data_IF_530009722986
#
_entry.id   IF_530009722986
#
_cell.length_a   1.000
_cell.length_b   1.000
_cell.length_c   1.000
_cell.angle_alpha   90.00
_cell.angle_beta   90.00
_cell.angle_gamma   90.00
#
_symmetry.space_group_name_H-M   'P 1'
#
loop_
_entity.id
_entity.type
_entity.pdbx_description
1 polymer ?
#
# COMPACT_ATOMS: atom_id res chain seq x y z
N UNK A 1 -13.16 32.74 1.92
CA UNK A 1 -12.69 33.88 2.96
C UNK A 1 -12.65 33.57 4.13
N UNK A 2 -11.96 32.05 4.58
CA UNK A 2 -12.01 31.37 5.77
C UNK A 2 -10.63 30.91 6.59
N UNK A 3 -9.75 31.15 5.21
CA UNK A 3 -8.52 30.75 4.88
C UNK A 3 -7.04 31.49 5.31
N UNK A 4 -7.73 32.47 5.15
CA UNK A 4 -6.69 34.00 5.60
C UNK A 4 -6.58 34.43 7.21
N UNK A 5 -6.46 33.33 8.05
CA UNK A 5 -6.63 34.06 9.53
C UNK A 5 -5.18 33.27 10.17
N UNK A 6 -4.41 32.98 9.40
CA UNK A 6 -3.39 32.41 10.34
C UNK A 6 -2.17 32.60 9.38
N UNK A 7 -1.26 33.21 9.44
CA UNK A 7 0.01 33.37 9.50
C UNK A 7 0.82 32.88 7.70
N UNK A 8 2.02 33.28 7.64
CA UNK A 8 2.91 33.11 6.49
C UNK A 8 2.95 31.38 6.27
N UNK A 9 2.29 30.35 6.91
CA UNK A 9 2.65 28.88 6.52
C UNK A 9 0.93 29.03 6.02
N UNK A 10 -0.09 29.51 5.73
CA UNK A 10 -1.40 29.26 4.95
C UNK A 10 -1.09 29.35 3.71
N UNK A 11 -0.08 30.57 3.24
CA UNK A 11 -0.02 30.40 1.97
C UNK A 11 1.20 29.64 1.27
N UNK A 12 1.37 28.75 1.74
CA UNK A 12 2.19 27.47 1.40
C UNK A 12 1.23 26.20 0.74
N UNK A 13 0.24 26.16 1.78
CA UNK A 13 -0.68 24.95 1.66
C UNK A 13 -1.92 25.71 0.57
N UNK A 14 -2.51 27.05 0.45
CA UNK A 14 -3.31 27.16 0.01
C UNK A 14 -2.76 27.29 -1.63
N UNK A 15 -1.45 27.81 -1.64
CA UNK A 15 -0.55 27.53 -3.22
C UNK A 15 -0.76 25.94 -3.89
N UNK A 16 -0.15 24.84 -2.69
CA UNK A 16 -0.15 23.63 -2.92
C UNK A 16 -2.00 22.99 -3.71
N UNK A 17 -2.72 23.48 -2.89
CA UNK A 17 -4.12 23.46 -2.63
C UNK A 17 -5.11 23.68 -4.40
N UNK A 18 -4.60 24.81 -4.63
CA UNK A 18 -4.61 25.76 -5.77
C UNK A 18 -4.12 24.97 -6.46
N UNK A 19 -2.76 24.72 -6.89
CA UNK A 19 -2.36 23.63 -7.76
C UNK A 19 -2.75 22.32 -7.89
N UNK A 20 -3.15 21.95 -6.95
CA UNK A 20 -3.64 20.60 -7.17
C UNK A 20 -5.16 20.42 -7.63
N UNK A 21 -5.78 21.73 -7.17
CA UNK A 21 -7.07 21.86 -7.57
C UNK A 21 -6.85 21.94 -9.62
N UNK A 22 -6.22 23.03 -10.11
CA UNK A 22 -5.92 22.94 -11.11
C UNK A 22 -5.01 21.88 -11.88
N UNK A 23 -4.06 21.32 -11.55
CA UNK A 23 -3.54 20.31 -11.68
C UNK A 23 -4.30 18.54 -12.16
N UNK A 24 -5.42 18.82 -11.37
CA UNK A 24 -6.61 17.47 -11.37
C UNK A 24 -7.84 17.99 -11.96
N UNK A 25 -7.95 19.53 -12.44
CA UNK A 25 -9.12 19.59 -13.28
C UNK A 25 -10.27 19.46 -12.64
N UNK A 26 -10.38 20.09 -10.66
CA UNK A 26 -10.97 19.83 -10.64
C UNK A 26 -11.74 21.16 -9.38
N UNK A 27 -13.08 21.42 -9.29
CA UNK A 27 -13.12 22.79 -8.05
C UNK A 27 -12.68 22.50 -6.65
N UNK A 28 -12.26 23.84 -6.93
CA UNK A 28 -10.90 24.18 -5.61
C UNK A 28 -11.80 23.80 -4.29
N UNK A 29 -13.77 24.04 -4.19
CA UNK A 29 -14.34 23.29 -2.97
C UNK A 29 -14.13 21.59 -3.26
N UNK A 30 -13.76 21.11 -4.34
CA UNK A 30 -13.45 19.47 -3.68
C UNK A 30 -12.08 19.34 -3.42
N UNK A 31 -11.26 19.91 -3.43
CA UNK A 31 -9.75 20.21 -2.97
C UNK A 31 -10.00 20.39 -1.56
N UNK A 32 -10.91 21.74 -1.01
CA UNK A 32 -10.82 21.80 0.62
C UNK A 32 -11.14 20.84 1.11
N UNK A 33 -12.36 19.66 0.67
CA UNK A 33 -13.15 18.80 0.94
C UNK A 33 -11.93 17.80 1.94
N UNK A 34 -10.70 17.66 1.37
CA UNK A 34 -9.79 16.58 1.60
C UNK A 34 -9.37 16.79 2.54
N UNK A 35 -9.11 18.19 2.54
CA UNK A 35 -8.56 19.14 4.10
C UNK A 35 -9.16 19.15 4.88
N UNK A 36 -10.78 20.01 4.97
CA UNK A 36 -11.86 20.31 6.31
C UNK A 36 -12.32 19.00 6.38
N UNK A 37 -12.35 18.67 7.84
CA UNK A 37 -12.91 17.53 8.28
C UNK A 37 -14.14 17.52 9.35
N UNK A 38 -14.63 19.16 9.58
CA UNK A 38 -15.57 19.90 10.01
C UNK A 38 -15.58 20.83 10.57
N UNK A 39 -16.61 21.78 10.47
CA UNK A 39 -16.57 23.35 11.32
C UNK A 39 -16.37 23.28 12.98
N UNK A 40 -16.49 21.71 13.63
CA UNK A 40 -16.51 21.64 14.64
C UNK A 40 -14.76 21.95 14.90
N UNK A 41 -13.74 20.90 14.21
CA UNK A 41 -12.53 20.80 14.47
C UNK A 41 -12.04 21.81 14.16
N UNK A 42 -12.54 23.04 13.56
CA UNK A 42 -11.69 24.15 13.15
C UNK A 42 -12.51 25.37 14.27
N UNK A 43 -13.16 25.19 14.76
CA UNK A 43 -13.54 26.14 16.15
C UNK A 43 -13.09 25.85 17.24
N UNK A 44 -13.12 24.58 17.87
CA UNK A 44 -12.82 24.14 18.77
C UNK A 44 -11.14 23.67 19.54
N UNK A 45 -10.50 25.03 19.75
CA UNK A 45 -9.33 24.65 20.31
C UNK A 45 -8.87 24.52 21.54
N UNK A 46 -9.72 23.98 22.27
CA UNK A 46 -9.51 22.92 23.41
C UNK A 46 -9.51 21.36 23.65
N UNK A 47 -9.95 20.87 21.83
CA UNK A 47 -9.32 19.72 21.95
C UNK A 47 -7.81 19.11 22.16
N UNK A 48 -7.21 19.69 22.32
CA UNK A 48 -5.51 20.07 22.31
C UNK A 48 -5.40 18.95 23.28
N UNK A 49 -5.86 18.18 23.99
CA UNK A 49 -5.70 17.12 24.94
C UNK A 49 -4.90 15.72 24.32
N UNK A 50 -4.49 15.98 23.23
CA UNK A 50 -4.32 14.14 22.68
C UNK A 50 -2.65 14.28 23.78
N UNK A 51 -3.41 13.61 25.00
CA UNK A 51 -2.17 13.56 26.48
C UNK A 51 -1.17 11.89 25.88
N UNK A 52 -1.38 11.70 24.55
CA UNK A 52 -1.36 10.38 24.30
C UNK A 52 0.37 10.35 23.93
N UNK A 53 0.64 12.05 24.04
CA UNK A 53 1.95 11.72 22.67
C UNK A 53 2.96 12.88 23.74
N UNK A 54 2.61 13.22 25.03
CA UNK A 54 4.34 13.67 25.36
C UNK A 54 4.73 12.43 26.09
N UNK A 55 6.12 12.35 24.74
CA UNK A 55 6.92 10.92 24.60
C UNK A 55 8.26 11.75 24.56
N UNK A 56 8.90 11.49 25.57
CA UNK A 56 10.47 11.05 25.85
C UNK A 56 11.00 10.20 24.49
N UNK A 57 11.54 10.45 23.04
CA UNK A 57 11.85 9.78 22.50
C UNK A 57 12.89 8.48 23.51
N UNK A 58 12.63 7.61 23.10
CA UNK A 58 13.31 6.02 23.60
C UNK A 58 14.81 6.11 22.84
N UNK A 59 16.44 6.27 23.99
CA UNK A 59 17.10 6.34 23.21
C UNK A 59 17.29 4.80 22.85
N UNK A 60 17.01 4.23 22.03
CA UNK A 60 17.27 2.79 21.28
C UNK A 60 18.35 3.11 20.37
N UNK A 61 19.64 2.56 20.96
CA UNK A 61 20.59 2.29 19.77
C UNK A 61 20.82 1.15 19.37
N UNK A 62 20.16 1.32 18.14
CA UNK A 62 20.05 0.29 17.17
C UNK A 62 21.86 -0.04 16.22
N UNK A 63 22.21 -0.68 16.15
CA UNK A 63 23.56 -0.53 15.39
C UNK A 63 22.67 -0.75 14.09
N UNK A 64 23.37 0.31 13.09
CA UNK A 64 22.93 0.18 11.77
C UNK A 64 24.37 -0.39 10.90
N UNK A 65 24.02 -0.62 9.70
CA UNK A 65 24.99 -1.75 8.99
C UNK A 65 25.43 -0.25 8.14
N UNK A 66 26.43 -0.81 7.38
CA UNK A 66 27.74 0.07 6.71
C UNK A 66 26.57 1.00 5.59
N UNK A 67 25.84 -0.21 5.06
CA UNK A 67 24.86 0.64 4.06
C UNK A 67 23.96 1.60 4.47
N UNK A 68 23.11 0.86 5.85
CA UNK A 68 22.09 1.64 6.75
C UNK A 68 22.60 3.15 6.97
N UNK A 69 23.83 3.47 7.63
CA UNK A 69 24.44 4.37 7.89
C UNK A 69 24.34 5.26 6.65
N UNK A 70 25.43 5.22 5.63
CA UNK A 70 25.47 5.72 4.69
C UNK A 70 24.06 6.12 3.68
N UNK A 71 23.04 5.43 3.75
CA UNK A 71 21.42 5.41 3.32
C UNK A 71 20.87 6.88 4.60
N UNK A 72 21.13 6.48 5.50
CA UNK A 72 20.98 7.20 6.59
C UNK A 72 21.17 8.64 6.40
N UNK A 73 22.69 8.99 6.17
CA UNK A 73 23.47 10.03 6.06
C UNK A 73 23.20 10.82 4.74
N UNK A 74 22.95 10.27 3.57
CA UNK A 74 22.14 10.94 2.66
C UNK A 74 20.55 11.06 2.60
N UNK A 75 20.07 10.50 3.69
CA UNK A 75 18.34 11.11 3.65
C UNK A 75 18.54 12.26 5.13
N UNK A 76 19.70 12.57 5.73
CA UNK A 76 19.84 13.62 6.95
C UNK A 76 20.77 14.55 5.93
N UNK A 77 21.18 14.79 5.49
CA UNK A 77 22.59 15.09 4.86
C UNK A 77 22.45 16.76 4.15
N UNK A 78 21.71 17.28 3.36
CA UNK A 78 20.63 18.18 3.02
C UNK A 78 19.94 18.93 3.97
N UNK A 79 20.07 20.27 4.28
CA UNK A 79 19.88 20.71 4.81
C UNK A 79 18.24 21.25 4.10
N UNK A 80 17.03 20.46 4.79
CA UNK A 80 15.93 21.05 5.05
C UNK A 80 14.99 21.64 3.90
N UNK A 81 15.91 21.15 2.29
CA UNK A 81 15.31 21.75 1.24
C UNK A 81 14.86 20.67 0.37
N UNK A 82 13.73 21.00 -0.63
CA UNK A 82 13.30 19.73 -1.10
C UNK A 82 14.45 19.24 -2.17
N UNK A 83 14.05 17.77 -1.91
CA UNK A 83 14.95 17.07 -2.59
C UNK A 83 14.08 15.65 -2.69
N UNK A 84 14.06 15.38 -3.65
CA UNK A 84 13.57 13.66 -3.97
C UNK A 84 14.71 12.47 -3.71
N UNK A 85 14.68 11.71 -2.46
CA UNK A 85 15.52 10.27 -2.39
C UNK A 85 14.77 9.24 -2.59
N UNK A 86 15.27 8.15 -3.12
CA UNK A 86 14.98 7.14 -3.21
C UNK A 86 16.03 6.47 -2.63
N UNK A 87 15.12 5.03 -1.26
CA UNK A 87 15.72 4.48 -0.84
C UNK A 87 15.37 2.74 -0.97
N UNK A 88 16.47 2.45 -2.06
CA UNK A 88 16.33 0.70 -2.65
C UNK A 88 16.53 0.00 -1.41
N UNK A 89 16.01 -1.23 -1.79
CA UNK A 89 16.08 -2.53 -0.86
C UNK A 89 15.26 -3.17 -0.85
N UNK A 90 16.09 -4.58 -0.63
CA UNK A 90 14.90 -5.74 -0.86
C UNK A 90 14.35 -6.06 0.70
N UNK A 91 12.99 -6.70 0.19
CA UNK A 91 12.36 -7.14 1.86
C UNK A 91 13.53 -7.94 2.97
N UNK A 92 13.46 -7.32 4.21
CA UNK A 92 14.36 -7.45 4.82
C UNK A 92 15.44 -6.94 4.74
N UNK A 93 15.68 -6.25 4.06
CA UNK A 93 17.04 -5.20 4.21
C UNK A 93 17.69 -3.95 5.29
N UNK A 94 16.37 -4.07 5.92
CA UNK A 94 16.06 -2.72 7.25
C UNK A 94 15.52 -1.32 6.60
N UNK A 95 14.75 -1.20 5.49
CA UNK A 95 14.42 0.51 5.04
C UNK A 95 14.22 1.18 5.94
N UNK A 96 12.85 0.51 6.85
CA UNK A 96 12.08 0.77 7.77
C UNK A 96 13.14 1.55 8.72
N UNK A 97 14.12 0.71 9.37
CA UNK A 97 15.29 1.49 10.74
C UNK A 97 15.84 2.45 10.10
N UNK A 98 16.41 2.46 8.63
CA UNK A 98 17.08 3.86 8.24
C UNK A 98 15.95 4.96 8.24
N UNK A 99 15.27 4.94 7.57
CA UNK A 99 13.82 5.85 7.48
C UNK A 99 13.23 6.25 9.32
N UNK A 100 13.59 5.07 9.88
CA UNK A 100 12.83 5.69 11.56
C UNK A 100 14.25 6.39 12.49
N UNK A 101 15.12 5.91 11.83
CA UNK A 101 16.33 7.12 12.32
C UNK A 101 16.65 8.20 11.73
N UNK A 102 16.50 8.01 10.36
CA UNK A 102 16.17 9.50 9.68
C UNK A 102 15.15 10.80 10.63
N UNK A 103 13.49 10.16 10.78
CA UNK A 103 12.45 10.88 11.55
C UNK A 103 12.65 10.99 12.80
N UNK A 104 13.15 9.95 13.57
CA UNK A 104 13.97 10.43 15.01
C UNK A 104 14.44 12.09 15.20
N UNK A 105 15.78 11.49 14.30
CA UNK A 105 16.45 12.95 14.59
C UNK A 105 15.89 14.52 13.99
N UNK A 106 14.86 14.17 12.69
CA UNK A 106 13.73 15.09 12.22
C UNK A 106 13.14 15.63 13.58
N UNK A 107 12.26 14.50 14.14
CA UNK A 107 11.46 14.85 15.47
C UNK A 107 12.16 15.57 16.73
N UNK A 108 13.64 15.41 16.95
CA UNK A 108 14.17 15.87 17.83
C UNK A 108 14.64 17.67 17.52
N UNK A 109 14.92 17.87 16.48
CA UNK A 109 14.66 19.29 16.30
C UNK A 109 13.29 19.54 15.89
N UNK A 110 12.28 19.27 16.35
CA UNK A 110 10.99 20.10 16.65
C UNK A 110 9.98 19.64 15.55
N UNK A 111 10.54 19.48 14.71
CA UNK A 111 9.62 18.63 13.06
C UNK A 111 8.97 17.98 13.51
N UNK A 112 7.78 17.96 12.37
CA UNK A 112 6.57 17.14 11.86
C UNK A 112 6.52 15.78 11.35
N UNK A 113 6.78 14.77 10.78
CA UNK A 113 6.81 13.45 10.05
C UNK A 113 5.45 13.20 9.45
N UNK A 114 5.85 12.86 8.30
CA UNK A 114 4.44 12.04 7.67
C UNK A 114 5.08 11.02 6.97
N UNK A 115 4.24 9.59 7.57
CA UNK A 115 4.83 8.45 6.39
C UNK A 115 3.41 7.83 6.08
N UNK A 116 3.55 7.81 4.59
CA UNK A 116 2.07 7.59 3.58
C UNK A 116 2.59 5.69 3.24
N UNK A 117 1.55 5.14 3.57
CA UNK A 117 2.10 3.58 3.79
C UNK A 117 0.52 3.06 2.42
N UNK A 118 1.10 2.15 1.71
CA UNK A 118 -0.57 1.46 1.42
C UNK A 118 -1.13 1.02 2.66
N UNK A 119 -2.47 1.08 2.12
CA UNK A 119 -3.63 0.77 3.13
C UNK A 119 -3.45 -0.68 3.46
N UNK A 120 -2.68 -1.24 3.16
CA UNK A 120 -2.67 -3.07 3.45
C UNK A 120 -1.27 -3.26 4.12
N UNK A 121 -0.34 -1.57 4.50
CA UNK A 121 0.91 -1.73 5.09
C UNK A 121 0.17 -1.15 6.50
N UNK A 122 -0.76 -0.46 6.71
CA UNK A 122 -1.63 -0.07 7.90
C UNK A 122 -1.81 -1.06 8.76
N UNK A 123 -0.91 -1.63 9.35
CA UNK A 123 -0.75 -3.38 9.87
C UNK A 123 -1.05 -2.64 11.48
N UNK A 124 -1.14 -3.44 12.20
CA UNK A 124 -0.98 -3.11 13.90
C UNK A 124 0.47 -3.51 14.09
N UNK A 125 0.99 -4.38 13.46
CA UNK A 125 2.52 -4.82 13.25
C UNK A 125 3.22 -3.68 12.97
N UNK A 126 2.96 -2.88 11.96
CA UNK A 126 3.38 -1.72 11.64
C UNK A 126 4.05 -0.20 12.78
N UNK A 127 2.49 -0.51 13.28
CA UNK A 127 2.44 0.34 14.55
C UNK A 127 3.46 0.19 15.99
N UNK A 128 2.99 -1.28 16.13
CA UNK A 128 3.70 -2.06 17.34
C UNK A 128 5.13 -1.56 17.03
N UNK A 129 5.72 -2.43 16.05
CA UNK A 129 7.36 -1.58 15.58
C UNK A 129 6.93 -0.67 15.45
N UNK A 130 6.58 0.22 15.24
CA UNK A 130 7.13 2.46 15.11
C UNK A 130 6.96 2.20 17.13
N UNK A 131 5.91 2.06 17.79
CA UNK A 131 6.03 2.03 19.30
C UNK A 131 7.25 1.34 20.15
N UNK A 132 7.48 0.25 19.25
CA UNK A 132 8.80 -0.20 19.99
C UNK A 132 10.22 0.58 20.01
N UNK A 133 9.91 0.89 18.22
CA UNK A 133 11.58 1.77 18.29
C UNK A 133 11.74 2.93 19.05
N UNK A 134 10.32 4.56 19.17
CA UNK A 134 10.17 5.63 19.63
C UNK A 134 9.47 5.44 20.66
N UNK A 135 8.90 4.72 21.55
CA UNK A 135 8.56 4.44 22.56
C UNK A 135 7.32 5.56 23.25
N UNK A 136 7.13 5.47 21.56
CA UNK A 136 5.34 6.43 21.55
C UNK A 136 4.87 5.55 20.44
N UNK A 137 3.38 5.90 20.65
CA UNK A 137 2.10 5.75 19.29
C UNK A 137 2.18 6.93 18.34
N UNK A 138 2.68 6.54 16.60
CA UNK A 138 2.04 7.33 15.91
C UNK A 138 0.48 7.54 15.97
N UNK A 139 0.13 8.71 15.43
CA UNK A 139 -1.28 8.63 15.17
C UNK A 139 -1.60 8.24 13.45
N UNK A 140 -2.42 6.81 13.75
CA UNK A 140 -3.06 6.50 12.71
C UNK A 140 -3.96 6.90 11.94
N UNK A 141 -4.08 7.33 10.63
CA UNK A 141 -5.05 8.09 9.44
C UNK A 141 -5.10 7.49 8.34
N UNK A 142 -6.61 6.93 8.26
CA UNK A 142 -7.27 6.15 7.03
C UNK A 142 -8.89 5.95 7.06
N UNK A 143 -9.36 5.40 6.54
CA UNK A 143 -11.16 5.26 6.35
C UNK A 143 -11.23 4.68 7.74
N UNK A 144 -10.81 3.80 8.04
CA UNK A 144 -11.42 3.12 9.55
C UNK A 144 -11.14 4.20 10.70
N UNK A 145 -10.71 5.26 10.47
CA UNK A 145 -10.80 5.94 11.91
C UNK A 145 -11.66 6.07 12.03
N UNK A 146 -12.63 6.43 13.31
CA UNK A 146 -13.91 7.17 13.92
C UNK A 146 -13.76 8.55 13.92
N UNK A 147 -14.68 9.18 13.42
CA UNK A 147 -14.67 10.98 12.88
C UNK A 147 -14.28 11.30 14.42
N UNK A 148 -14.44 11.69 15.92
CA UNK A 148 -13.93 12.32 17.01
C UNK A 148 -12.70 11.52 16.83
N UNK A 149 -11.83 10.58 16.98
CA UNK A 149 -10.09 10.27 16.88
C UNK A 149 -9.51 11.09 15.74
N UNK A 150 -10.64 11.21 14.67
CA UNK A 150 -10.06 12.10 13.47
C UNK A 150 -9.68 13.24 13.79
N UNK A 151 -10.52 14.17 14.56
CA UNK A 151 -11.06 15.37 14.89
C UNK A 151 -9.96 15.70 15.86
N UNK A 152 -10.06 14.99 16.64
CA UNK A 152 -8.48 14.95 17.45
C UNK A 152 -7.22 15.20 16.71
N UNK A 153 -6.77 14.44 16.21
CA UNK A 153 -5.56 14.06 15.15
C UNK A 153 -5.10 15.32 14.33
N UNK A 154 -6.65 16.23 13.88
CA UNK A 154 -6.09 16.89 12.85
C UNK A 154 -5.60 18.24 13.68
N UNK A 155 -6.41 18.49 15.36
CA UNK A 155 -6.33 19.35 15.93
C UNK A 155 -4.49 19.00 16.18
N UNK A 156 -4.47 17.90 16.92
CA UNK A 156 -3.08 17.76 17.48
C UNK A 156 -1.85 18.18 16.37
N UNK A 157 -2.25 17.77 14.47
CA UNK A 157 -1.32 18.14 13.97
C UNK A 157 -1.13 19.47 13.58
N UNK A 158 -1.90 20.14 13.41
CA UNK A 158 -2.31 22.00 13.51
C UNK A 158 -1.77 22.43 14.48
N UNK A 159 -1.77 22.00 15.89
CA UNK A 159 -1.29 22.45 16.74
C UNK A 159 0.28 22.23 17.14
N UNK A 160 0.64 21.26 16.28
CA UNK A 160 2.33 20.69 16.13
C UNK A 160 2.52 19.60 17.55
N UNK A 161 1.57 19.14 17.95
CA UNK A 161 1.53 17.70 19.31
C UNK A 161 1.57 16.87 18.83
N UNK A 162 1.48 16.72 17.64
CA UNK A 162 1.28 14.89 17.11
C UNK A 162 3.14 15.00 16.59
N UNK A 163 3.81 14.10 16.62
CA UNK A 163 4.94 14.63 15.96
C UNK A 163 5.47 13.77 14.51
N UNK A 164 4.13 12.78 14.45
CA UNK A 164 4.59 11.35 13.57
C UNK A 164 3.05 11.14 13.45
N UNK A 165 2.48 11.13 11.83
CA UNK A 165 1.24 10.53 11.27
C UNK A 165 1.97 9.33 10.47
N UNK A 166 1.22 8.34 10.29
CA UNK A 166 0.99 6.94 10.17
C UNK A 166 -0.24 6.83 9.27
N UNK A 167 -0.17 7.52 7.91
CA UNK A 167 -1.81 7.51 7.18
C UNK A 167 -1.80 7.08 5.66
N UNK A 168 -2.61 6.46 4.90
CA UNK A 168 -3.20 6.18 4.10
C UNK A 168 -3.55 7.78 2.95
N UNK A 169 -3.10 7.65 1.94
CA UNK A 169 -3.58 8.40 1.04
C UNK A 169 -4.01 9.83 1.22
N UNK A 170 -5.24 10.27 1.94
CA UNK A 170 -5.80 10.95 2.47
C UNK A 170 -4.93 11.83 3.81
N UNK A 171 -3.80 11.03 4.43
CA UNK A 171 -3.17 11.89 5.11
C UNK A 171 -2.75 12.98 4.66
N UNK A 172 -1.78 12.69 3.25
CA UNK A 172 -1.18 14.09 2.43
C UNK A 172 -1.85 15.12 2.80
N UNK A 173 -3.11 15.62 3.34
CA UNK A 173 -3.79 17.03 3.09
C UNK A 173 -3.90 17.64 4.60
N UNK A 174 -3.34 16.68 5.47
CA UNK A 174 -3.64 17.08 6.53
C UNK A 174 -2.77 18.83 7.21
N UNK A 175 -3.68 19.10 7.89
CA UNK A 175 -2.50 20.78 8.53
C UNK A 175 -1.76 20.56 8.56
N UNK A 176 -0.43 20.26 8.96
CA UNK A 176 0.75 20.27 9.61
C UNK A 176 1.49 21.30 9.83
N UNK A 177 1.95 21.84 11.23
CA UNK A 177 2.44 23.00 11.70
C UNK A 177 3.56 23.03 11.03
N UNK A 178 4.60 22.40 11.38
CA UNK A 178 5.70 22.21 11.06
C UNK A 178 6.41 20.61 10.59
N UNK A 179 5.84 20.73 8.97
CA UNK A 179 6.40 18.92 8.77
C UNK A 179 7.65 19.71 7.86
N UNK A 180 8.49 18.62 8.23
CA UNK A 180 9.84 18.60 8.04
C UNK A 180 10.76 17.35 7.01
N UNK A 181 9.53 16.36 6.56
CA UNK A 181 9.75 15.30 6.13
C UNK A 181 8.73 14.30 5.75
N UNK A 182 8.65 14.23 4.46
CA UNK A 182 7.47 12.96 4.14
C UNK A 182 8.12 11.73 3.42
N UNK A 183 7.82 10.48 3.72
CA UNK A 183 8.43 9.11 3.54
C UNK A 183 6.99 8.37 2.95
N UNK A 184 7.57 7.81 1.31
CA UNK A 184 6.23 7.03 0.86
C UNK A 184 6.98 5.74 1.10
N UNK A 185 6.28 4.62 2.04
CA UNK A 185 7.06 3.25 2.07
C UNK A 185 6.17 2.13 1.11
N UNK A 186 6.78 1.87 0.20
CA UNK A 186 5.95 0.72 -1.06
C UNK A 186 5.82 1.51 -1.81
N UNK A 187 6.62 2.65 -2.47
CA UNK A 187 6.37 4.09 -3.38
C UNK A 187 5.23 3.60 -4.73
N UNK A 188 5.64 2.11 -5.33
CA UNK A 188 5.64 1.76 -6.34
C UNK A 188 3.85 0.78 -6.15
N UNK A 189 3.36 0.70 -4.96
CA UNK A 189 2.01 0.15 -4.86
C UNK A 189 1.01 1.29 -5.73
N UNK A 190 0.07 0.31 -6.27
CA UNK A 190 -0.81 0.96 -6.52
C UNK A 190 -1.97 1.80 -6.48
N UNK A 191 -2.31 0.85 -4.82
CA UNK A 191 -2.99 1.52 -3.90
C UNK A 191 -2.77 3.21 -3.91
N UNK A 192 -1.69 3.52 -4.08
CA UNK A 192 -1.40 5.28 -3.92
C UNK A 192 -2.33 6.08 -5.35
N UNK A 193 -2.72 5.21 -5.79
CA UNK A 193 -3.74 5.90 -7.11
C UNK A 193 -5.48 5.72 -6.48
N UNK A 194 -6.05 6.83 -6.78
CA UNK A 194 -7.54 7.28 -5.93
C UNK A 194 -8.25 7.19 -7.19
N UNK A 195 -8.81 6.78 -7.41
CA UNK A 195 -9.81 6.63 -8.85
C UNK A 195 -11.39 6.44 -8.56
N UNK A 196 -11.52 6.50 -7.22
CA UNK A 196 -12.63 7.17 -6.64
C UNK A 196 -13.10 8.76 -6.48
N UNK A 197 -14.09 9.36 -6.53
CA UNK A 197 -14.36 10.85 -5.86
C UNK A 197 -12.80 11.63 -7.03
N UNK A 198 -12.23 12.11 -6.53
CA UNK A 198 -11.07 12.83 -6.84
C UNK A 198 -9.73 11.96 -7.52
N UNK A 199 -9.82 12.04 -8.45
CA UNK A 199 -8.63 11.33 -9.00
C UNK A 199 -7.52 11.67 -8.94
N UNK A 200 -6.20 11.23 -8.19
CA UNK A 200 -4.91 11.80 -8.50
C UNK A 200 -4.15 10.45 -7.80
N UNK A 201 -2.76 10.49 -7.94
CA UNK A 201 -1.60 9.91 -7.16
C UNK A 201 -1.09 10.13 -5.96
N UNK A 202 -1.19 9.45 -4.99
CA UNK A 202 -1.08 10.41 -3.41
C UNK A 202 0.97 10.32 -3.70
N UNK A 203 1.29 9.43 -3.95
CA UNK A 203 2.70 9.57 -4.24
C UNK A 203 3.02 10.69 -4.92
N UNK A 204 2.90 10.99 -6.77
CA UNK A 204 3.17 12.58 -6.99
C UNK A 204 2.74 13.07 -6.30
N UNK A 205 1.51 13.35 -5.83
CA UNK A 205 1.23 14.33 -5.18
C UNK A 205 2.03 15.03 -3.60
N UNK A 206 2.40 13.49 -2.87
CA UNK A 206 3.37 13.83 -1.77
C UNK A 206 4.62 14.80 -2.46
N UNK A 207 5.11 14.24 -3.71
CA UNK A 207 6.01 14.84 -4.25
C UNK A 207 6.19 16.58 -4.47
N UNK A 208 4.65 16.74 -4.59
CA UNK A 208 4.87 17.75 -5.02
C UNK A 208 4.42 18.98 -3.81
N UNK A 209 3.79 18.30 -2.87
CA UNK A 209 3.65 19.22 -1.18
C UNK A 209 4.85 19.19 -0.94
N UNK A 210 5.88 18.54 -1.11
CA UNK A 210 7.31 18.24 -0.59
C UNK A 210 7.71 19.68 -1.35
N UNK A 211 7.62 19.67 -2.48
CA UNK A 211 8.50 20.37 -3.16
C UNK A 211 7.66 22.62 -2.79
N UNK A 212 6.36 22.14 -2.76
CA UNK A 212 5.91 23.41 -1.86
C UNK A 212 6.01 24.14 -0.89
N UNK A 213 6.56 23.03 0.04
CA UNK A 213 7.01 23.20 1.61
C UNK A 213 8.42 23.15 1.41
N UNK A 214 8.66 22.89 0.62
CA UNK A 214 10.25 22.77 0.49
C UNK A 214 11.21 22.01 1.45
N UNK A 215 10.78 20.78 1.57
CA UNK A 215 11.08 19.88 2.49
C UNK A 215 11.47 18.50 2.06
N UNK A 216 12.40 17.79 2.32
CA UNK A 216 12.94 16.78 1.68
C UNK A 216 11.85 15.07 1.76
N UNK A 217 11.82 14.29 0.98
CA UNK A 217 10.54 13.44 0.40
C UNK A 217 11.68 12.07 0.08
N UNK A 218 11.19 11.36 0.98
CA UNK A 218 12.17 9.75 0.75
C UNK A 218 11.13 8.95 -0.22
N UNK A 219 11.06 8.04 -1.25
CA UNK A 219 10.55 7.07 -1.65
C UNK A 219 11.09 5.79 -1.20
N UNK A 220 10.78 4.87 -0.70
CA UNK A 220 11.19 3.39 -0.29
C UNK A 220 10.67 2.39 -0.81
N UNK A 221 11.33 1.47 -1.44
CA UNK A 221 10.64 0.77 -2.81
C UNK A 221 11.82 -0.39 -2.29
N UNK A 222 11.44 -2.10 -2.37
CA UNK A 222 12.08 -2.93 -2.77
C UNK A 222 12.41 -3.26 -4.60
N UNK A 223 10.83 -2.35 -5.05
CA UNK A 223 11.49 -2.28 -7.11
C UNK A 223 11.12 -1.10 -7.20
N UNK A 224 11.66 0.33 -7.55
CA UNK A 224 10.98 1.06 -8.09
C UNK A 224 9.76 1.21 -9.17
N UNK A 225 9.01 2.11 -8.73
CA UNK A 225 8.03 2.30 -10.12
C UNK A 225 8.98 2.82 -11.40
N UNK A 226 8.44 2.62 -12.45
CA UNK A 226 8.96 2.68 -14.03
C UNK A 226 9.26 4.37 -13.67
N UNK A 227 7.98 5.55 -13.65
CA UNK A 227 8.81 6.63 -13.69
C UNK A 227 9.40 7.33 -11.94
N UNK A 228 9.79 6.37 -10.83
CA UNK A 228 10.56 6.53 -10.34
C UNK A 228 12.08 6.35 -10.82
N UNK A 229 11.87 5.13 -11.16
CA UNK A 229 13.66 4.48 -11.95
C UNK A 229 13.79 5.55 -13.19
N UNK A 230 13.05 6.13 -14.14
CA UNK A 230 13.27 6.98 -15.33
C UNK A 230 14.12 8.74 -14.17
N UNK A 231 13.16 8.76 -13.27
CA UNK A 231 13.38 9.97 -12.77
C UNK A 231 14.99 9.44 -11.88
N UNK A 232 15.65 8.60 -11.42
CA UNK A 232 16.71 8.50 -10.84
C UNK A 232 17.37 8.39 -12.20
N UNK A 233 17.38 7.17 -13.40
CA UNK A 233 18.41 7.63 -14.62
C UNK A 233 18.79 8.83 -15.10
N UNK A 234 17.60 9.66 -15.13
CA UNK A 234 17.61 11.44 -15.50
C UNK A 234 18.65 11.83 -13.98
N UNK A 235 18.88 11.56 -13.13
CA UNK A 235 19.51 12.45 -12.18
C UNK A 235 19.17 13.21 -11.82
N UNK A 236 17.38 13.40 -11.67
CA UNK A 236 16.67 13.92 -10.69
C UNK A 236 15.89 13.25 -9.60
N UNK A 237 16.37 12.42 -9.10
CA UNK A 237 16.30 11.49 -7.66
C UNK A 237 17.34 11.14 -7.29
N UNK A 238 17.98 11.41 -6.13
CA UNK A 238 19.00 10.91 -5.58
C UNK A 238 18.57 9.40 -4.91
N UNK A 239 19.49 8.26 -5.02
CA UNK A 239 19.15 7.16 -5.05
C UNK A 239 20.14 6.30 -3.85
N UNK A 240 19.90 5.81 -2.49
CA UNK A 240 20.67 4.94 -1.78
C UNK A 240 20.27 3.34 -2.33
N UNK A 241 21.23 2.64 -2.37
CA UNK A 241 21.29 1.46 -2.17
C UNK A 241 21.18 0.25 -1.07
N UNK A 242 20.20 -0.29 -0.63
CA UNK A 242 20.18 -1.80 0.84
C UNK A 242 20.63 -3.22 -0.25
N UNK A 243 21.64 -3.21 -0.11
CA UNK A 243 22.34 -4.52 -1.10
C UNK A 243 22.15 -5.99 0.17
N UNK A 244 22.19 -5.60 1.18
CA UNK A 244 22.20 -6.79 2.68
C UNK A 244 21.07 -7.03 2.99
N UNK A 245 20.40 -8.29 2.93
CA UNK A 245 19.85 -8.55 4.19
C UNK A 245 20.11 -8.35 5.55
N UNK A 246 18.96 -7.77 6.58
CA UNK A 246 19.57 -7.95 8.16
C UNK A 246 19.79 -9.44 8.13
N UNK A 247 20.89 -8.91 9.06
CA UNK A 247 21.42 -10.44 9.69
C UNK A 247 22.11 -11.35 8.70
N UNK A 248 22.53 -11.33 7.67
CA UNK A 248 22.86 -12.02 6.66
C UNK A 248 21.48 -13.34 6.31
N UNK A 249 20.49 -12.96 6.60
CA UNK A 249 19.61 -13.63 6.16
C UNK A 249 19.52 -14.01 4.27
N UNK A 250 19.42 -15.86 4.70
CA UNK A 250 19.79 -16.12 2.93
C UNK A 250 17.92 -15.89 2.05
N UNK A 251 18.55 -15.83 1.08
CA UNK A 251 17.08 -16.29 -0.29
C UNK A 251 16.65 -17.59 0.27
N UNK A 252 15.19 -18.03 0.16
CA UNK A 252 14.91 -19.12 -0.13
C UNK A 252 15.22 -19.78 -0.86
N UNK A 253 15.82 -21.46 -0.49
CA UNK A 253 15.63 -21.64 -2.01
C UNK A 253 14.56 -21.54 -2.86
N UNK A 254 14.49 -21.64 -4.52
CA UNK A 254 13.62 -21.76 -5.37
C UNK A 254 14.16 -23.02 -6.16
N UNK A 255 12.42 -23.29 -6.80
CA UNK A 255 12.76 -24.69 -8.17
C UNK A 255 11.63 -24.08 -8.92
N UNK A 256 11.64 -24.21 -10.17
CA UNK A 256 11.11 -23.63 -11.15
C UNK A 256 10.45 -25.38 -12.13
N UNK A 257 9.27 -25.55 -11.68
CA UNK A 257 9.06 -26.70 -12.26
C UNK A 257 7.82 -26.28 -13.33
N UNK A 258 8.32 -26.87 -14.79
CA UNK A 258 7.81 -26.60 -15.53
C UNK A 258 6.26 -27.55 -16.50
N UNK A 259 4.86 -26.85 -15.93
CA UNK A 259 4.25 -27.70 -16.32
C UNK A 259 3.78 -28.44 -17.82
N UNK A 260 4.18 -27.68 -18.36
CA UNK A 260 4.21 -28.18 -19.69
C UNK A 260 5.40 -29.66 -19.79
N UNK A 261 6.38 -29.77 -19.12
CA UNK A 261 7.35 -31.08 -19.48
C UNK A 261 6.21 -32.24 -18.14
N UNK A 262 5.21 -31.76 -17.34
CA UNK A 262 5.00 -32.67 -16.59
C UNK A 262 3.72 -32.92 -17.20
N UNK A 263 2.91 -34.36 -16.38
CA UNK A 263 1.96 -35.39 -16.77
C UNK A 263 1.32 -34.63 -16.13
N UNK A 264 0.34 -33.94 -16.04
CA UNK A 264 -0.46 -33.61 -15.14
C UNK A 264 -2.05 -34.32 -15.30
N UNK A 265 -2.29 -34.35 -14.31
CA UNK A 265 -4.09 -35.49 -14.64
C UNK A 265 -5.12 -34.76 -15.04
N UNK A 266 -6.31 -35.23 -15.73
CA UNK A 266 -7.37 -34.12 -16.08
C UNK A 266 -8.01 -33.15 -15.12
N UNK A 267 -7.75 -32.03 -15.57
CA UNK A 267 -8.11 -31.00 -14.16
C UNK A 267 -7.30 -30.54 -13.01
N UNK A 268 -6.23 -31.30 -12.54
CA UNK A 268 -5.73 -31.26 -12.01
C UNK A 268 -4.52 -29.74 -12.07
N UNK A 269 -3.73 -28.96 -11.58
CA UNK A 269 -3.24 -28.06 -11.50
C UNK A 269 -1.95 -27.45 -10.38
N UNK A 270 -1.70 -29.03 -10.23
CA UNK A 270 -0.53 -29.36 -9.20
C UNK A 270 -0.02 -30.20 -9.89
N UNK A 271 1.34 -30.23 -9.74
CA UNK A 271 1.92 -31.70 -10.30
C UNK A 271 2.28 -32.62 -8.79
N UNK A 272 2.25 -34.08 -9.39
CA UNK A 272 2.85 -34.61 -8.16
C UNK A 272 4.09 -34.60 -7.54
N UNK A 273 4.89 -33.84 -8.56
CA UNK A 273 6.16 -33.86 -7.56
C UNK A 273 5.50 -31.99 -6.54
N UNK A 274 4.84 -31.45 -6.94
CA UNK A 274 4.35 -30.47 -6.05
C UNK A 274 3.65 -30.99 -4.77
N UNK A 275 3.08 -32.13 -4.82
CA UNK A 275 2.31 -32.83 -3.85
C UNK A 275 3.28 -33.26 -3.00
N UNK A 276 3.97 -34.24 -3.23
CA UNK A 276 4.64 -34.98 -2.55
C UNK A 276 5.76 -33.68 -1.85
N UNK A 277 6.29 -32.95 -2.18
CA UNK A 277 6.76 -31.41 -1.75
C UNK A 277 6.23 -31.19 -0.27
N UNK A 278 4.74 -30.76 -0.85
CA UNK A 278 4.24 -30.09 0.16
C UNK A 278 3.72 -31.18 1.29
N UNK A 279 2.98 -32.78 0.90
CA UNK A 279 3.45 -33.34 1.86
C UNK A 279 4.61 -33.68 2.95
N UNK A 280 5.81 -33.91 2.51
CA UNK A 280 6.97 -33.73 3.29
C UNK A 280 7.04 -32.27 4.36
N UNK A 281 6.46 -31.30 3.75
CA UNK A 281 6.51 -30.23 4.78
C UNK A 281 5.67 -30.26 5.64
N UNK A 282 4.66 -30.95 5.41
CA UNK A 282 3.28 -31.51 6.17
C UNK A 282 4.01 -32.28 7.54
N UNK A 283 4.32 -33.18 7.04
CA UNK A 283 4.72 -34.49 7.83
C UNK A 283 5.66 -33.83 8.50
N UNK A 284 6.23 -32.84 8.58
CA UNK A 284 7.29 -32.24 9.46
C UNK A 284 7.00 -30.91 10.31
N UNK A 285 5.46 -30.95 10.12
CA UNK A 285 4.12 -29.72 10.84
C UNK A 285 4.83 -28.52 10.18
N UNK A 286 5.41 -28.48 9.41
CA UNK A 286 5.98 -27.05 8.78
C UNK A 286 4.83 -26.19 8.24
N UNK A 287 4.45 -24.85 7.78
CA UNK A 287 3.39 -24.57 7.03
C UNK A 287 4.32 -24.43 5.41
N UNK A 288 2.94 -24.14 4.92
CA UNK A 288 2.72 -24.57 3.32
C UNK A 288 1.80 -23.38 3.03
N UNK A 289 1.97 -22.61 1.88
CA UNK A 289 1.43 -21.53 1.52
C UNK A 289 1.70 -21.54 0.06
N UNK A 290 0.05 -22.03 -0.26
CA UNK A 290 -0.10 -21.57 -1.84
C UNK A 290 -0.21 -20.38 -2.43
N UNK A 291 -0.10 -19.69 -3.30
CA UNK A 291 -0.28 -18.50 -3.41
C UNK A 291 -0.28 -18.57 -4.94
N UNK A 292 -1.83 -17.78 -5.43
CA UNK A 292 -1.95 -17.30 -7.07
C UNK A 292 -3.04 -16.60 -6.78
N UNK A 293 -2.49 -15.24 -7.45
CA UNK A 293 -2.86 -14.35 -8.25
C UNK A 293 -4.34 -14.22 -9.04
N UNK A 294 -5.15 -15.07 -8.52
CA UNK A 294 -6.22 -15.71 -9.77
C UNK A 294 -7.07 -15.80 -8.99
N UNK A 295 -8.49 -14.98 -8.78
CA UNK A 295 -9.71 -14.69 -7.84
C UNK A 295 -10.32 -15.81 -8.80
N UNK A 296 -11.48 -16.42 -7.84
CA UNK A 296 -12.38 -17.17 -7.83
C UNK A 296 -11.64 -18.52 -8.61
N UNK A 297 -13.21 -19.51 -8.57
CA UNK A 297 -12.86 -20.81 -9.30
C UNK A 297 -12.23 -20.88 -10.80
N UNK A 298 -12.84 -20.18 -11.56
CA UNK A 298 -11.79 -20.40 -13.37
C UNK A 298 -11.85 -18.87 -13.45
N UNK A 299 -10.91 -18.36 -14.04
CA UNK A 299 -11.17 -17.05 -14.87
C UNK A 299 -11.71 -16.80 -16.17
N UNK A 300 -12.20 -18.32 -16.69
CA UNK A 300 -12.42 -18.21 -18.25
C UNK A 300 -13.69 -19.12 -18.28
N UNK A 301 -14.96 -18.86 -18.45
CA UNK A 301 -16.16 -19.50 -18.85
C UNK A 301 -16.17 -19.15 -20.25
N UNK A 302 -16.29 -20.52 -21.29
CA UNK A 302 -16.18 -20.69 -22.50
C UNK A 302 -16.70 -21.48 -23.11
N UNK A 303 -18.13 -21.13 -24.17
CA UNK A 303 -19.26 -22.20 -24.50
C UNK A 303 -18.13 -23.61 -25.54
N UNK A 304 -18.75 -24.49 -25.05
CA UNK A 304 -18.03 -25.77 -26.08
C UNK A 304 -18.84 -25.60 -27.34
N UNK A 305 -20.07 -25.40 -27.43
CA UNK A 305 -20.80 -25.67 -28.76
C UNK A 305 -20.58 -24.15 -29.69
N UNK A 306 -20.41 -22.84 -29.40
CA UNK A 306 -20.59 -21.58 -30.08
C UNK A 306 -18.66 -20.92 -29.70
N UNK A 307 -18.02 -21.62 -28.41
CA UNK A 307 -16.70 -21.10 -28.64
C UNK A 307 -16.41 -19.14 -28.08
N UNK A 308 -17.99 -18.82 -27.47
CA UNK A 308 -17.78 -17.80 -26.93
C UNK A 308 -17.50 -17.29 -25.49
N UNK A 309 -16.95 -16.24 -25.20
CA UNK A 309 -16.61 -16.67 -23.50
C UNK A 309 -17.65 -15.20 -23.06
N UNK A 310 -17.59 -14.87 -21.59
CA UNK A 310 -18.92 -14.09 -21.31
C UNK A 310 -17.38 -13.02 -21.13
N UNK A 311 -17.49 -11.91 -21.51
CA UNK A 311 -17.06 -10.57 -21.13
C UNK A 311 -17.88 -9.66 -20.29
N UNK A 312 -17.04 -8.89 -19.84
CA UNK A 312 -18.52 -8.30 -18.77
C UNK A 312 -19.01 -6.71 -19.91
N UNK A 313 -20.26 -6.30 -20.13
CA UNK A 313 -20.55 -5.21 -20.61
C UNK A 313 -20.34 -4.22 -20.26
N UNK A 314 -19.73 -3.86 -19.19
CA UNK A 314 -19.42 -2.64 -19.07
C UNK A 314 -17.79 -2.31 -18.87
N UNK A 315 -17.11 -3.46 -19.02
CA UNK A 315 -15.16 -3.45 -18.77
C UNK A 315 -14.51 -4.27 -19.84
N UNK A 316 -15.32 -5.37 -20.56
CA UNK A 316 -15.05 -5.66 -21.67
C UNK A 316 -14.01 -6.80 -21.35
N UNK A 317 -13.82 -7.04 -20.01
CA UNK A 317 -12.66 -7.88 -19.15
C UNK A 317 -13.85 -9.60 -19.24
N UNK A 318 -13.19 -10.61 -19.04
CA UNK A 318 -13.85 -12.27 -18.92
C UNK A 318 -13.98 -11.82 -17.88
N UNK A 319 -15.42 -12.12 -17.27
CA UNK A 319 -16.31 -12.47 -16.48
C UNK A 319 -15.20 -13.89 -15.35
N UNK A 320 -15.53 -13.61 -13.88
CA UNK A 320 -14.63 -15.09 -13.52
C UNK A 320 -15.93 -15.59 -12.85
N UNK A 321 -15.71 -16.92 -12.93
CA UNK A 321 -16.94 -17.84 -12.73
C UNK A 321 -16.57 -18.18 -11.10
N UNK A 322 -17.44 -17.91 -9.97
CA UNK A 322 -17.21 -18.72 -8.49
C UNK A 322 -18.69 -19.67 -8.47
N UNK A 323 -17.90 -20.83 -7.94
CA UNK A 323 -18.86 -22.05 -7.93
C UNK A 323 -18.84 -22.44 -7.05
N UNK A 324 -18.79 -21.40 -5.62
CA UNK A 324 -19.50 -21.62 -4.36
C UNK A 324 -21.27 -20.69 -4.67
N UNK A 325 -21.04 -19.14 -5.36
CA UNK A 325 -22.28 -18.35 -5.82
C UNK A 325 -22.86 -18.92 -7.06
N UNK A 326 -22.24 -19.97 -7.81
CA UNK A 326 -22.78 -20.33 -8.93
C UNK A 326 -22.98 -18.99 -9.81
N UNK A 327 -22.17 -17.59 -9.85
CA UNK A 327 -22.67 -16.84 -10.97
C UNK A 327 -21.17 -16.24 -11.63
N UNK A 328 -21.22 -15.46 -11.91
CA UNK A 328 -20.11 -14.75 -13.05
C UNK A 328 -20.09 -13.41 -12.26
N UNK A 329 -18.66 -12.82 -12.27
CA UNK A 329 -18.41 -11.85 -11.71
C UNK A 329 -17.25 -10.93 -12.19
N UNK A 330 -17.69 -9.66 -12.35
CA UNK A 330 -16.55 -8.95 -12.87
C UNK A 330 -15.81 -8.54 -11.59
N UNK A 331 -14.72 -8.70 -11.19
CA UNK A 331 -13.91 -8.54 -10.44
C UNK A 331 -13.67 -6.51 -10.32
N UNK A 332 -13.29 -6.02 -11.64
CA UNK A 332 -13.59 -4.42 -12.02
C UNK A 332 -14.41 -3.66 -11.80
N UNK A 333 -15.66 -3.82 -11.94
CA UNK A 333 -16.63 -3.02 -11.37
C UNK A 333 -18.03 -3.74 -10.99
N UNK A 334 -17.72 -5.04 -10.50
CA UNK A 334 -18.34 -5.72 -9.59
C UNK A 334 -19.91 -5.80 -10.15
N UNK A 335 -19.98 -5.93 -11.78
CA UNK A 335 -20.96 -6.59 -12.45
C UNK A 335 -21.59 -8.51 -12.49
N UNK A 336 -22.53 -8.43 -11.75
CA UNK A 336 -22.69 -10.05 -11.73
C UNK A 336 -24.20 -10.60 -12.40
N UNK A 337 -23.40 -11.80 -12.90
CA UNK A 337 -24.54 -12.23 -13.94
C UNK A 337 -24.50 -13.68 -13.72
N UNK A 338 -25.82 -14.30 -14.07
CA UNK A 338 -25.95 -16.09 -13.82
C UNK A 338 -25.43 -16.59 -15.44
N UNK A 339 -25.12 -17.94 -15.12
CA UNK A 339 -24.53 -18.57 -16.36
C UNK A 339 -25.53 -18.83 -17.66
N UNK A 340 -26.89 -18.74 -17.40
CA UNK A 340 -27.74 -18.95 -18.02
C UNK A 340 -27.72 -17.82 -19.50
N UNK A 341 -27.34 -18.25 -21.10
CA UNK A 341 -27.42 -17.96 -22.37
C UNK A 341 -27.47 -18.49 -23.35
N UNK A 342 -28.26 -17.96 -23.91
CA UNK A 342 -28.61 -18.61 -25.51
C UNK A 342 -27.39 -18.97 -26.42
N UNK A 343 -27.00 -20.21 -26.68
CA UNK A 343 -26.32 -20.84 -27.51
C UNK A 343 -26.48 -19.77 -28.75
N UNK A 344 -25.62 -19.09 -29.92
CA UNK A 344 -25.78 -18.86 -30.69
C UNK A 344 -25.62 -19.93 -31.87
N UNK A 345 -25.45 -21.01 -31.46
CA UNK A 345 -25.39 -22.50 -32.69
C UNK A 345 -26.68 -23.20 -32.01
N UNK A 346 -26.87 -23.67 -31.06
CA UNK A 346 -28.33 -23.82 -30.81
C UNK A 346 -28.55 -24.19 -29.02
N UNK A 347 -29.49 -24.08 -28.81
CA UNK A 347 -30.12 -24.43 -27.09
C UNK A 347 -29.46 -23.20 -26.28
N UNK A 348 -29.84 -23.47 -24.99
CA UNK A 348 -28.44 -23.11 -23.58
C UNK A 348 -26.87 -23.60 -24.26
N UNK A 349 -26.31 -22.39 -23.45
CA UNK A 349 -24.43 -22.61 -24.12
C UNK A 349 -24.02 -23.28 -22.81
N UNK A 350 -23.52 -24.64 -22.78
CA UNK A 350 -22.48 -25.62 -22.35
C UNK A 350 -21.27 -24.78 -22.03
N UNK A 351 -21.14 -24.52 -20.89
CA UNK A 351 -19.92 -23.86 -20.17
C UNK A 351 -18.57 -24.76 -19.79
N UNK A 352 -17.36 -24.86 -20.08
CA UNK A 352 -16.02 -25.21 -20.31
C UNK A 352 -15.61 -24.39 -19.25
N UNK A 353 -15.00 -24.56 -17.92
CA UNK A 353 -14.41 -23.61 -17.23
C UNK A 353 -13.00 -23.58 -17.15
N UNK A 354 -11.96 -22.75 -17.82
CA UNK A 354 -10.73 -23.04 -17.73
C UNK A 354 -10.08 -21.93 -16.74
N UNK A 355 -8.21 -22.47 -16.80
CA UNK A 355 -7.60 -21.77 -15.70
C UNK A 355 -7.81 -22.27 -14.31
N UNK A 356 -6.89 -22.05 -13.53
CA UNK A 356 -7.00 -22.38 -12.44
C UNK A 356 -7.15 -20.72 -11.66
N UNK A 357 -8.24 -21.01 -10.73
CA UNK A 357 -8.43 -20.16 -10.18
C UNK A 357 -8.33 -20.41 -8.01
N UNK A 358 -8.15 -19.13 -7.40
CA UNK A 358 -7.76 -20.15 -5.80
C UNK A 358 -8.56 -21.06 -5.22
N UNK A 359 -10.07 -20.93 -5.56
CA UNK A 359 -11.01 -21.60 -4.87
C UNK A 359 -11.56 -22.93 -5.77
N UNK A 360 -10.43 -23.14 -6.65
CA UNK A 360 -10.12 -24.80 -7.74
C UNK A 360 -9.27 -25.03 -7.56
N UNK A 361 -8.31 -24.62 -6.66
CA UNK A 361 -6.71 -24.94 -6.37
C UNK A 361 -7.01 -25.39 -4.49
N UNK A 362 -7.78 -24.78 -3.82
CA UNK A 362 -8.03 -24.85 -2.70
C UNK A 362 -9.22 -26.35 -2.77
N UNK A 363 -10.15 -26.40 -3.72
CA UNK A 363 -10.52 -27.57 -3.75
C UNK A 363 -9.63 -29.12 -4.10
N UNK A 364 -8.82 -29.11 -5.09
CA UNK A 364 -7.79 -29.84 -5.56
C UNK A 364 -6.90 -30.00 -4.15
N UNK A 365 -6.47 -29.14 -3.33
CA UNK A 365 -5.86 -29.11 -2.08
C UNK A 365 -6.33 -30.03 -1.03
N UNK A 366 -8.07 -30.21 -0.69
CA UNK A 366 -8.79 -30.65 -0.07
C UNK A 366 -8.81 -32.20 -0.04
N UNK A 367 -8.47 -32.61 -2.02
CA UNK A 367 -8.75 -34.35 -1.91
C UNK A 367 -7.27 -34.76 -2.47
N UNK A 368 -6.67 -33.85 -2.14
CA UNK A 368 -5.11 -34.84 -2.08
C UNK A 368 -4.31 -34.38 -1.21
N UNK A 369 -4.27 -33.93 -0.60
CA UNK A 369 -4.06 -33.14 0.72
C UNK A 369 -4.91 -33.66 1.85
N UNK A 370 -4.47 -34.08 3.09
CA UNK A 370 -5.25 -34.39 4.19
C UNK A 370 -4.96 -33.80 5.29
N UNK A 371 -5.47 -32.56 5.17
CA UNK A 371 -4.76 -31.22 6.19
C UNK A 371 -5.88 -30.38 6.54
N UNK A 372 -5.75 -30.19 8.24
CA UNK A 372 -6.23 -29.66 9.01
C UNK A 372 -6.22 -28.21 8.26
N UNK A 373 -7.29 -27.77 7.06
CA UNK A 373 -6.93 -26.23 7.20
C UNK A 373 -7.80 -25.42 8.01
N UNK A 374 -6.83 -24.67 8.20
CA UNK A 374 -7.62 -22.71 8.81
C UNK A 374 -7.17 -22.32 7.75
N UNK A 375 -8.24 -21.36 7.26
CA UNK A 375 -8.64 -20.91 6.38
C UNK A 375 -9.02 -19.41 6.84
N UNK A 376 -7.59 -18.53 6.55
CA UNK A 376 -7.77 -16.71 6.95
C UNK A 376 -7.96 -16.46 5.38
N UNK A 377 -9.35 -15.56 5.19
CA UNK A 377 -9.98 -14.81 4.61
C UNK A 377 -9.25 -13.94 4.25
#
# INVERSE_FOLDING_TARGET
MLLCLVGSEMCIRDRFLNWFSEYNIIPKGMALKLILLSSHAIENKELSSYNNFKSEIKNTSIKLTKDQIKAYEEMVSTNQNFRVHVLQGTTGSGKTLVYFEALKNLIKQGYQGLILLPEIGLTGQFEKKFNEYFGFNAAVWHSGVSKKKKELIWSGISNGEVKVIIGARSSLFLPFKNLGMIIVDEEHDQSFKQDEGVTYNARDMAISRASFENIPINLVTAVPSIETFENIQKGKYSLSRLTERYKNASLPNYEIIDLNKTKLEKQSWLSDKIIEKVNFHLERKDQVLFFLNRRGFSPHALCKNCLTSYSCPNCTINLVYHKNKNNLLCHYCGFKTDLKRDCSKEGECNFVFSGPGVERISAVSYTHLTLPTTFGV
#
